data_IF_031854147854
#
_entry.id   IF_031854147854
#
_cell.length_a   1.000
_cell.length_b   1.000
_cell.length_c   1.000
_cell.angle_alpha   90.00
_cell.angle_beta   90.00
_cell.angle_gamma   90.00
#
_symmetry.space_group_name_H-M   'P 1'
#
loop_
_entity.id
_entity.type
_entity.pdbx_description
1 polymer ?
#
# COMPACT_ATOMS: atom_id res chain seq x y z
N UNK A 1 35.78 13.39 -4.73
CA UNK A 1 35.31 12.28 -3.66
C UNK A 1 33.87 11.83 -3.64
N UNK A 2 33.21 12.67 -3.11
CA UNK A 2 31.76 12.70 -2.34
C UNK A 2 30.97 12.56 -3.79
N UNK A 3 31.17 13.42 -5.08
CA UNK A 3 30.34 13.48 -6.06
C UNK A 3 30.41 11.66 -6.96
N UNK A 4 31.63 11.76 -6.85
CA UNK A 4 32.84 10.25 -7.87
C UNK A 4 31.74 9.25 -6.98
N UNK A 5 31.91 9.10 -5.66
CA UNK A 5 31.20 7.96 -4.61
C UNK A 5 29.38 7.76 -5.08
N UNK A 6 28.78 9.01 -4.73
CA UNK A 6 27.65 8.99 -5.44
C UNK A 6 27.06 8.97 -6.82
N UNK A 7 28.00 8.79 -7.86
CA UNK A 7 27.31 8.36 -8.76
C UNK A 7 27.88 7.06 -8.73
N UNK A 8 28.76 6.23 -8.59
CA UNK A 8 28.82 4.80 -8.64
C UNK A 8 27.65 4.40 -7.48
N UNK A 9 27.51 4.69 -6.44
CA UNK A 9 26.21 4.24 -5.92
C UNK A 9 25.25 3.35 -6.91
N UNK A 10 24.67 5.09 -7.54
CA UNK A 10 23.57 5.09 -8.74
C UNK A 10 23.70 3.91 -9.48
N UNK A 11 24.96 4.17 -10.07
CA UNK A 11 25.12 2.88 -10.97
C UNK A 11 24.76 1.61 -10.65
N UNK A 12 25.29 1.30 -9.81
CA UNK A 12 25.31 -0.27 -8.60
C UNK A 12 23.66 -0.38 -8.28
N UNK A 13 23.39 0.44 -7.80
CA UNK A 13 21.95 0.41 -6.67
C UNK A 13 20.77 -0.05 -8.20
N UNK A 14 21.01 0.65 -9.67
CA UNK A 14 20.18 0.60 -11.31
C UNK A 14 20.39 -0.97 -11.10
N UNK A 15 21.59 -0.82 -11.21
CA UNK A 15 21.59 -2.71 -11.81
C UNK A 15 21.35 -3.75 -10.77
N UNK A 16 21.52 -3.66 -9.49
CA UNK A 16 20.82 -4.63 -8.51
C UNK A 16 19.22 -4.35 -8.68
N UNK A 17 18.76 -3.70 -9.44
CA UNK A 17 17.44 -3.10 -9.33
C UNK A 17 16.93 -4.23 -10.63
N UNK A 18 17.61 -4.03 -11.32
CA UNK A 18 17.62 -4.54 -12.53
C UNK A 18 17.31 -6.15 -12.80
N UNK A 19 18.55 -6.57 -11.70
CA UNK A 19 19.23 -8.08 -11.83
C UNK A 19 18.24 -8.78 -10.40
N UNK A 20 17.70 -7.92 -9.55
CA UNK A 20 16.70 -8.35 -8.21
C UNK A 20 15.55 -7.75 -8.29
N UNK A 21 15.23 -7.14 -9.08
CA UNK A 21 13.52 -6.81 -8.78
C UNK A 21 12.76 -7.68 -8.92
N UNK A 22 12.56 -9.21 -9.66
CA UNK A 22 11.67 -10.24 -9.18
C UNK A 22 11.90 -10.89 -7.75
N UNK A 23 13.16 -10.96 -7.93
CA UNK A 23 13.54 -11.75 -5.94
C UNK A 23 13.19 -10.63 -5.10
N UNK A 24 12.80 -9.06 -5.16
CA UNK A 24 13.01 -8.37 -4.02
C UNK A 24 10.96 -8.39 -3.93
N UNK A 25 9.91 -8.39 -5.51
CA UNK A 25 8.68 -8.39 -5.60
C UNK A 25 8.16 -10.17 -4.64
N UNK A 26 8.90 -11.06 -5.33
CA UNK A 26 8.84 -12.15 -4.46
C UNK A 26 8.72 -12.35 -3.17
N UNK A 27 10.01 -11.70 -2.31
CA UNK A 27 10.49 -11.94 -1.41
C UNK A 27 9.16 -10.80 -0.23
N UNK A 28 9.11 -9.61 -1.24
CA UNK A 28 8.29 -8.94 -0.44
C UNK A 28 6.67 -9.73 0.09
N UNK A 29 6.34 -10.53 -1.48
CA UNK A 29 5.02 -10.74 -1.40
C UNK A 29 4.62 -12.14 -0.31
N UNK A 30 5.56 -13.19 -0.13
CA UNK A 30 5.79 -14.29 0.89
C UNK A 30 6.00 -13.53 1.82
N UNK A 31 6.27 -12.37 2.23
CA UNK A 31 6.87 -11.69 3.38
C UNK A 31 5.67 -11.25 4.18
N UNK A 32 4.67 -10.37 3.47
CA UNK A 32 3.26 -9.70 3.30
C UNK A 32 2.12 -10.69 3.69
N UNK A 33 2.02 -11.71 2.96
CA UNK A 33 0.93 -12.71 3.10
C UNK A 33 1.27 -13.46 3.92
N UNK A 34 2.40 -13.51 5.14
CA UNK A 34 2.52 -14.71 6.08
C UNK A 34 2.44 -13.65 7.29
N UNK A 35 2.44 -12.51 7.10
CA UNK A 35 2.44 -11.57 8.31
C UNK A 35 1.18 -10.82 8.90
N UNK A 36 0.78 -10.54 7.23
CA UNK A 36 -0.84 -9.86 7.47
C UNK A 36 -1.85 -10.54 6.73
N UNK A 37 -2.34 -11.75 7.57
CA UNK A 37 -3.18 -12.66 7.15
C UNK A 37 -4.58 -12.07 6.97
N UNK A 38 -4.82 -10.79 7.07
CA UNK A 38 -6.12 -10.38 6.64
C UNK A 38 -6.03 -10.08 5.37
N UNK A 39 -4.93 -9.99 4.53
CA UNK A 39 -5.33 -9.83 2.76
C UNK A 39 -5.53 -10.93 2.25
N UNK A 40 -6.42 -11.87 3.01
CA UNK A 40 -6.07 -13.02 2.63
C UNK A 40 -7.80 -12.91 2.42
N UNK A 41 -8.58 -12.60 2.47
CA UNK A 41 -9.89 -12.25 1.97
C UNK A 41 -10.51 -11.80 0.69
N UNK A 42 -9.86 -10.81 0.12
CA UNK A 42 -10.23 -10.44 -1.61
C UNK A 42 -9.99 -11.72 -1.87
N UNK A 43 -10.96 -11.65 -3.24
CA UNK A 43 -10.90 -12.77 -4.73
C UNK A 43 -9.72 -13.17 -4.87
N UNK A 44 -8.63 -12.58 -5.25
CA UNK A 44 -7.39 -12.98 -6.00
C UNK A 44 -6.05 -12.31 -5.11
N UNK A 45 -5.94 -12.31 -3.65
CA UNK A 45 -5.17 -11.27 -2.95
C UNK A 45 -3.68 -11.56 -3.29
N UNK A 46 -3.29 -12.59 -3.77
CA UNK A 46 -1.58 -12.82 -4.09
C UNK A 46 -1.35 -11.95 -5.36
N UNK A 47 -2.54 -11.98 -6.28
CA UNK A 47 -2.41 -11.52 -7.80
C UNK A 47 -1.89 -9.63 -7.27
N UNK A 48 -3.16 -9.64 -7.07
CA UNK A 48 -3.82 -8.03 -6.75
C UNK A 48 -2.11 -7.31 -6.03
N UNK A 49 -2.11 -8.07 -5.12
CA UNK A 49 -0.34 -7.57 -4.17
C UNK A 49 0.24 -7.59 -5.02
N UNK A 50 0.94 -8.28 -5.56
CA UNK A 50 1.82 -8.91 -6.75
C UNK A 50 1.97 -7.75 -7.94
N UNK A 51 0.85 -7.28 -8.28
CA UNK A 51 0.53 -6.53 -9.73
C UNK A 51 1.00 -5.06 -8.80
N UNK A 52 0.94 -4.88 -7.30
CA UNK A 52 1.04 -3.20 -6.63
C UNK A 52 2.41 -3.16 -6.36
N UNK A 53 2.88 -4.60 -5.71
CA UNK A 53 4.44 -4.24 -5.77
C UNK A 53 5.46 -4.40 -6.79
N UNK A 54 5.02 -5.33 -8.00
CA UNK A 54 5.65 -4.88 -9.05
C UNK A 54 5.57 -3.06 -9.77
N UNK A 55 4.53 -2.64 -9.55
CA UNK A 55 4.55 -1.26 -9.83
C UNK A 55 5.08 -0.46 -8.73
N UNK A 56 5.98 -0.83 -7.62
CA UNK A 56 6.81 0.09 -7.18
C UNK A 56 8.72 0.42 -7.93
N UNK A 57 8.51 -0.60 -9.04
CA UNK A 57 9.95 -1.13 -9.38
C UNK A 57 9.95 0.30 -9.96
N UNK A 58 10.06 1.08 -10.63
CA UNK A 58 10.30 1.79 -11.34
C UNK A 58 10.28 3.14 -10.70
N UNK A 59 9.71 3.48 -9.73
CA UNK A 59 9.79 3.97 -8.28
C UNK A 59 10.62 4.16 -7.72
N UNK A 60 11.11 3.04 -7.18
CA UNK A 60 12.73 2.45 -6.38
C UNK A 60 13.80 3.20 -7.01
N UNK A 61 13.88 2.36 -8.58
CA UNK A 61 14.46 2.60 -9.48
C UNK A 61 14.70 3.95 -9.59
N UNK A 62 13.90 5.31 -9.60
CA UNK A 62 14.06 6.14 -9.96
C UNK A 62 14.72 7.22 -8.59
N UNK A 63 14.32 6.85 -7.54
CA UNK A 63 14.61 7.12 -6.59
C UNK A 63 16.59 6.84 -6.22
N UNK A 64 16.57 5.84 -6.66
CA UNK A 64 18.24 5.77 -6.34
C UNK A 64 19.10 6.44 -7.86
N UNK A 65 18.41 6.32 -8.86
CA UNK A 65 18.91 6.97 -9.84
C UNK A 65 18.97 8.79 -9.92
N UNK A 66 18.10 9.16 -9.28
CA UNK A 66 17.52 10.40 -9.24
C UNK A 66 17.41 11.20 -7.31
N UNK A 67 18.44 11.97 -6.97
CA UNK A 67 18.20 12.41 -5.55
C UNK A 67 17.27 13.07 -5.23
N UNK A 68 16.76 14.03 -6.37
CA UNK A 68 15.71 15.60 -6.23
C UNK A 68 14.57 14.53 -6.90
N UNK A 69 14.27 13.35 -6.90
CA UNK A 69 13.30 12.70 -7.49
C UNK A 69 12.45 12.47 -6.20
N UNK A 70 10.54 13.14 -6.28
CA UNK A 70 10.20 13.32 -5.66
C UNK A 70 8.81 11.94 -5.57
N UNK A 71 8.54 11.07 -4.53
CA UNK A 71 7.89 9.39 -4.87
C UNK A 71 6.60 9.65 -5.26
N UNK A 72 6.20 8.91 -6.08
CA UNK A 72 4.55 9.00 -6.43
C UNK A 72 4.03 7.35 -6.05
N UNK A 73 3.23 7.58 -5.49
CA UNK A 73 2.62 5.83 -4.85
C UNK A 73 1.63 5.85 -6.66
N UNK A 74 2.81 4.38 -7.03
CA UNK A 74 1.94 3.93 -8.34
C UNK A 74 0.71 3.87 -8.15
N UNK A 75 -0.40 3.79 -9.36
CA UNK A 75 -1.82 3.70 -9.39
C UNK A 75 -2.08 2.60 -9.27
N UNK A 76 -1.51 1.21 -9.48
CA UNK A 76 -1.99 -0.33 -9.34
C UNK A 76 -1.65 -0.44 -7.51
N UNK A 77 -0.61 0.53 -6.93
CA UNK A 77 -0.65 0.23 -5.54
C UNK A 77 -1.35 1.22 -4.75
N UNK A 78 -1.82 2.24 -5.16
CA UNK A 78 -3.05 3.11 -5.09
C UNK A 78 -4.57 2.17 -5.03
N UNK A 79 -4.84 1.64 -6.16
CA UNK A 79 -5.97 0.83 -6.23
C UNK A 79 -5.77 -0.19 -5.49
N UNK A 80 -4.44 -0.95 -5.17
CA UNK A 80 -4.72 -1.87 -4.00
C UNK A 80 -5.26 -1.54 -2.71
N UNK A 81 -4.01 -0.01 -2.14
CA UNK A 81 -5.02 0.48 -0.60
C UNK A 81 -6.49 0.53 -0.88
N UNK A 82 -7.03 0.79 -1.68
CA UNK A 82 -8.90 1.31 -1.83
C UNK A 82 -9.08 -0.10 -1.45
N UNK A 83 -8.47 -0.88 -2.43
CA UNK A 83 -9.14 -2.45 -2.63
C UNK A 83 -9.16 -2.83 -1.22
N UNK A 84 -7.90 -2.72 -0.26
CA UNK A 84 -8.29 -3.18 0.89
C UNK A 84 -9.28 -2.87 2.14
N UNK A 85 -9.53 -1.57 1.64
CA UNK A 85 -10.99 -1.27 2.02
C UNK A 85 -12.14 -2.22 2.31
N UNK A 86 -12.37 -2.72 0.77
CA UNK A 86 -13.77 -3.34 0.24
C UNK A 86 -13.22 -4.66 0.83
N UNK A 87 -12.11 -5.21 0.90
CA UNK A 87 -12.10 -6.61 1.52
C UNK A 87 -12.32 -6.52 3.02
N UNK A 88 -12.70 -5.60 3.93
CA UNK A 88 -12.36 -5.20 5.15
C UNK A 88 -11.47 -5.14 6.05
N UNK A 89 -10.38 -5.33 5.31
CA UNK A 89 -9.01 -4.63 5.93
C UNK A 89 -9.16 -3.12 6.50
N UNK A 90 -8.25 -3.11 8.09
CA UNK A 90 -7.90 -1.98 8.65
C UNK A 90 -6.64 -0.96 8.28
N UNK A 91 -6.73 0.01 8.48
CA UNK A 91 -5.57 1.27 7.97
C UNK A 91 -4.46 0.29 8.49
N UNK A 92 -4.84 -0.12 9.27
CA UNK A 92 -3.41 -1.05 10.26
C UNK A 92 -3.02 -2.19 9.02
N UNK A 93 -4.06 -3.25 8.95
CA UNK A 93 -3.36 -3.93 7.79
C UNK A 93 -2.65 -3.32 6.39
N UNK A 94 -2.73 -1.69 5.91
CA UNK A 94 -2.48 -1.29 4.92
C UNK A 94 -0.89 -1.02 5.51
N UNK A 95 -0.95 -0.17 6.51
CA UNK A 95 0.77 0.12 7.02
C UNK A 95 1.20 -0.62 7.59
N UNK A 96 1.05 -2.18 8.00
CA UNK A 96 1.83 -3.32 8.56
C UNK A 96 2.21 -4.09 6.95
N UNK A 97 1.38 -4.05 5.79
CA UNK A 97 1.90 -4.33 4.51
C UNK A 97 2.71 -3.87 4.02
N UNK A 98 3.28 -2.43 4.28
CA UNK A 98 4.24 -1.34 3.07
C UNK A 98 5.45 -1.57 4.34
N UNK A 99 5.35 -1.81 5.76
CA UNK A 99 5.96 -2.24 7.03
C UNK A 99 7.17 -2.97 6.45
N UNK A 100 5.97 -4.04 5.86
CA UNK A 100 6.55 -5.44 6.18
C UNK A 100 7.53 -5.34 4.82
N UNK A 101 6.69 -4.89 3.56
CA UNK A 101 6.99 -4.86 2.55
C UNK A 101 8.75 -3.93 2.20
N UNK A 102 8.70 -2.74 3.17
CA UNK A 102 10.19 -2.36 3.21
C UNK A 102 11.41 -3.10 4.24
N UNK A 103 10.72 -3.48 4.66
CA UNK A 103 11.71 -4.50 6.04
C UNK A 103 12.23 -5.49 4.68
N UNK A 104 11.64 -6.04 4.20
CA UNK A 104 12.14 -7.42 2.89
C UNK A 104 12.74 -6.75 1.63
N UNK A 105 12.37 -5.42 1.14
CA UNK A 105 12.95 -4.50 0.15
C UNK A 105 14.47 -4.24 0.51
N UNK A 106 14.30 -4.26 1.66
CA UNK A 106 15.80 -3.45 2.60
C UNK A 106 16.97 -4.77 2.65
N UNK A 107 15.96 -6.19 3.41
CA UNK A 107 16.88 -7.25 3.49
C UNK A 107 17.73 -7.60 2.03
N UNK A 108 16.48 -7.52 0.71
CA UNK A 108 17.12 -7.97 -0.34
C UNK A 108 18.55 -7.30 -0.99
N UNK A 109 17.80 -5.76 -0.82
CA UNK A 109 19.21 -4.90 -1.44
C UNK A 109 20.51 -4.94 -0.69
N UNK A 110 20.49 -5.46 0.89
CA UNK A 110 21.60 -5.14 1.42
C UNK A 110 22.55 -6.69 1.38
N UNK A 111 21.53 -7.26 1.49
CA UNK A 111 21.87 -8.89 0.78
C UNK A 111 22.79 -8.98 -0.35
N UNK A 112 22.14 -8.92 -1.48
CA UNK A 112 22.99 -8.30 -2.86
C UNK A 112 24.25 -7.60 -2.65
N UNK A 113 24.32 -6.55 -1.87
CA UNK A 113 25.12 -5.67 -2.54
C UNK A 113 26.30 -6.15 -0.90
N UNK A 114 26.44 -7.64 -0.07
CA UNK A 114 27.22 -8.55 0.21
C UNK A 114 27.71 -9.19 -0.98
N UNK A 115 27.29 -9.63 -1.91
CA UNK A 115 27.29 -9.92 -2.82
C UNK A 115 29.21 -10.07 -3.51
N UNK A 116 29.74 -10.81 -3.54
CA UNK A 116 31.39 -10.08 -4.39
C UNK A 116 31.37 -9.51 -5.55
N UNK A 117 30.37 -10.14 -6.37
CA UNK A 117 30.10 -9.56 -7.68
C UNK A 117 30.00 -8.21 -8.53
N UNK A 118 30.29 -7.50 -7.52
CA UNK A 118 29.84 -5.81 -7.49
C UNK A 118 31.29 -5.55 -7.75
N UNK A 119 32.35 -6.00 -7.03
CA UNK A 119 33.46 -5.64 -7.03
C UNK A 119 34.23 -4.26 -6.12
N UNK A 120 33.03 -4.01 -5.12
CA UNK A 120 33.56 -3.14 -4.27
C UNK A 120 34.18 -3.33 -3.01
N UNK A 121 35.37 -2.29 -2.83
CA UNK A 121 35.92 -2.51 -1.40
C UNK A 121 34.91 -1.90 -0.17
N UNK A 122 35.54 -2.24 0.92
CA UNK A 122 34.81 -2.23 1.84
C UNK A 122 33.82 -0.68 2.29
N UNK A 123 34.59 0.28 1.88
CA UNK A 123 34.39 1.40 2.12
C UNK A 123 33.88 1.66 0.95
N UNK A 124 33.41 1.51 -0.23
CA UNK A 124 32.45 1.65 -1.32
C UNK A 124 31.34 0.96 -1.30
N UNK A 125 31.06 -0.25 -0.66
CA UNK A 125 30.25 -0.94 -0.20
C UNK A 125 29.08 -0.16 1.21
N UNK A 126 30.00 0.10 2.20
CA UNK A 126 29.38 1.20 3.08
C UNK A 126 28.85 2.21 2.44
N UNK A 127 29.38 2.63 1.32
CA UNK A 127 29.28 3.98 0.89
C UNK A 127 27.82 3.77 0.11
N UNK A 128 27.48 2.76 -0.35
CA UNK A 128 26.38 2.26 -1.34
C UNK A 128 25.18 2.08 -0.48
N UNK A 129 25.66 1.27 0.55
CA UNK A 129 24.26 0.82 1.53
C UNK A 129 24.06 2.12 2.10
N UNK A 130 25.12 3.14 2.77
CA UNK A 130 24.14 4.47 3.23
C UNK A 130 23.02 5.35 2.54
N UNK A 131 23.82 5.26 0.89
CA UNK A 131 23.43 5.73 -0.01
C UNK A 131 21.79 5.14 -0.42
N UNK A 132 21.51 3.97 -0.30
CA UNK A 132 20.19 3.06 -0.63
C UNK A 132 19.39 3.09 0.26
N UNK A 133 19.90 2.72 1.93
CA UNK A 133 19.05 3.12 2.61
C UNK A 133 18.37 4.24 3.11
N UNK A 134 19.28 5.64 2.97
CA UNK A 134 18.34 7.13 2.69
C UNK A 134 17.32 7.12 1.54
N UNK A 135 17.52 6.43 0.29
CA UNK A 135 16.59 6.61 -0.61
C UNK A 135 15.89 5.99 -0.40
N UNK A 136 15.87 4.60 -0.56
CA UNK A 136 14.80 3.57 0.03
C UNK A 136 13.61 4.02 1.28
N UNK A 137 14.16 4.90 2.55
CA UNK A 137 13.53 4.96 3.21
C UNK A 137 12.53 6.50 2.98
N UNK A 138 13.51 7.54 2.17
CA UNK A 138 12.38 8.34 2.12
C UNK A 138 11.00 8.13 1.32
N UNK A 139 11.79 7.23 -0.06
CA UNK A 139 10.55 6.47 -1.09
C UNK A 139 9.25 6.07 -0.12
N UNK A 140 9.71 5.22 0.58
CA UNK A 140 8.96 4.08 1.98
C UNK A 140 8.06 5.09 2.41
N UNK A 141 8.52 6.07 3.14
CA UNK A 141 7.63 7.11 4.11
C UNK A 141 6.78 8.05 3.26
N UNK A 142 7.11 8.34 2.18
CA UNK A 142 6.44 9.22 1.16
C UNK A 142 5.06 8.08 1.04
N UNK A 143 5.48 6.81 -0.12
CA UNK A 143 4.59 6.52 -0.74
C UNK A 143 3.37 5.74 0.70
N UNK A 144 3.70 5.06 1.98
CA UNK A 144 3.29 5.14 2.66
C UNK A 144 1.93 5.72 3.51
N UNK A 145 2.72 7.22 3.38
CA UNK A 145 1.51 8.45 3.70
C UNK A 145 0.54 8.37 2.57
N UNK A 146 0.60 8.31 1.39
CA UNK A 146 0.03 7.98 0.57
C UNK A 146 -1.04 7.15 0.04
N UNK A 147 -0.45 5.73 0.33
CA UNK A 147 -1.16 5.02 0.65
C UNK A 147 -2.07 4.83 1.66
N UNK A 148 -2.18 5.37 2.54
CA UNK A 148 -2.68 5.55 3.71
C UNK A 148 -3.73 6.73 3.26
N UNK A 149 -3.68 7.56 2.93
CA UNK A 149 -4.52 8.66 2.73
C UNK A 149 -5.47 8.09 1.39
N UNK A 150 -5.31 7.31 0.39
CA UNK A 150 -5.75 6.83 -0.43
C UNK A 150 -6.73 6.03 0.28
N UNK A 151 -6.63 5.35 1.02
CA UNK A 151 -6.97 4.18 2.33
C UNK A 151 -8.54 5.00 2.68
N UNK A 152 -8.04 5.99 3.39
CA UNK A 152 -8.90 6.64 4.47
C UNK A 152 -9.89 7.58 3.78
N UNK A 153 -9.69 8.04 2.23
CA UNK A 153 -10.23 8.80 1.25
C UNK A 153 -11.19 7.38 0.70
N UNK A 154 -11.13 6.36 0.47
CA UNK A 154 -12.01 5.21 -0.07
C UNK A 154 -13.03 5.07 0.96
N UNK A 155 -12.34 4.82 2.47
CA UNK A 155 -13.36 4.60 3.51
C UNK A 155 -14.38 5.55 3.93
N UNK A 156 -14.17 7.10 3.71
CA UNK A 156 -15.02 8.25 3.58
C UNK A 156 -15.66 8.08 3.05
N UNK A 157 -15.28 7.69 1.47
CA UNK A 157 -15.90 7.83 0.24
C UNK A 157 -17.50 6.68 0.35
N UNK A 158 -17.33 5.42 1.19
CA UNK A 158 -18.17 4.51 1.00
C UNK A 158 -19.19 5.16 2.59
N UNK A 159 -18.30 5.24 3.22
CA UNK A 159 -19.44 5.47 4.81
C UNK A 159 -20.46 6.72 3.89
N UNK A 160 -20.16 7.77 3.15
CA UNK A 160 -21.06 9.17 2.41
C UNK A 160 -21.98 8.38 1.84
N UNK A 161 -21.36 7.44 0.94
CA UNK A 161 -22.34 6.73 0.29
C UNK A 161 -23.63 5.67 0.96
N UNK A 162 -23.16 4.90 2.09
CA UNK A 162 -23.97 4.53 3.11
C UNK A 162 -25.07 5.25 3.69
N UNK A 163 -24.63 6.32 4.01
CA UNK A 163 -25.24 7.36 4.96
C UNK A 163 -26.23 7.66 3.66
N UNK A 164 -26.07 8.34 2.28
CA UNK A 164 -26.72 8.49 1.65
C UNK A 164 -27.98 7.42 1.01
N UNK A 165 -27.47 6.45 1.08
CA UNK A 165 -28.52 5.13 0.92
C UNK A 165 -29.77 4.87 1.75
N UNK A 166 -28.90 5.45 2.92
CA UNK A 166 -30.11 5.13 4.13
C UNK A 166 -31.07 6.30 3.98
N UNK A 167 -30.58 7.29 3.96
CA UNK A 167 -31.30 8.83 4.23
C UNK A 167 -32.18 8.60 2.68
N UNK A 168 -31.89 7.92 1.31
CA UNK A 168 -33.20 7.73 0.55
C UNK A 168 -33.83 6.76 1.16
N UNK A 169 -33.28 5.32 1.89
CA UNK A 169 -34.24 4.57 2.16
C UNK A 169 -35.30 5.23 3.00
N UNK A 170 -35.02 6.24 3.56
CA UNK A 170 -36.32 6.64 4.75
C UNK A 170 -36.65 7.44 4.23
N UNK A 171 -36.54 8.17 3.31
CA UNK A 171 -37.17 9.49 2.51
C UNK A 171 -38.49 8.53 1.58
N UNK A 172 -38.01 7.57 0.80
CA UNK A 172 -38.62 6.82 -0.33
C UNK A 172 -40.10 6.26 1.14
N UNK A 173 -39.76 6.06 1.99
CA UNK A 173 -40.06 5.40 2.86
C UNK A 173 -41.31 6.11 3.91
N UNK A 174 -41.00 7.11 4.36
CA UNK A 174 -41.87 8.22 4.28
C UNK A 174 -42.68 8.98 3.45
N UNK A 175 -42.45 8.89 1.98
CA UNK A 175 -43.48 9.36 0.93
C UNK A 175 -44.44 8.12 0.58
N UNK A 176 -44.03 7.04 0.68
CA UNK A 176 -44.62 5.70 0.50
C UNK A 176 -44.62 5.09 -1.09
N UNK A 177 -43.09 6.04 -1.49
CA UNK A 177 -42.60 5.34 -2.45
C UNK A 177 -41.35 3.86 -2.31
N UNK A 178 -41.20 3.83 -1.42
CA UNK A 178 -40.49 2.46 -1.12
C UNK A 178 -41.15 1.67 -0.09
N UNK A 179 -41.02 -0.14 -0.69
CA UNK A 179 -41.83 -0.96 0.14
C UNK A 179 -41.24 -1.42 1.29
N UNK A 180 -41.88 -1.24 2.47
CA UNK A 180 -40.89 -1.21 4.03
C UNK A 180 -39.74 -2.31 4.04
N UNK A 181 -40.14 -3.76 3.74
CA UNK A 181 -38.94 -4.42 3.65
C UNK A 181 -37.35 -4.18 2.87
N UNK A 182 -37.76 -3.38 2.23
CA UNK A 182 -36.96 -3.05 0.81
C UNK A 182 -36.03 -2.00 1.90
N UNK A 183 -36.73 -0.84 2.41
CA UNK A 183 -36.28 0.14 3.44
C UNK A 183 -35.32 -0.90 4.67
N UNK A 184 -36.31 -1.70 4.96
CA UNK A 184 -35.48 -2.09 6.17
C UNK A 184 -34.13 -2.99 6.11
N UNK A 185 -33.82 -3.38 4.89
CA UNK A 185 -32.39 -3.64 4.05
C UNK A 185 -31.54 -3.12 3.84
N UNK A 186 -31.99 -1.73 3.65
CA UNK A 186 -31.06 -0.38 3.06
C UNK A 186 -30.57 0.61 4.44
N UNK A 187 -31.69 0.41 5.53
CA UNK A 187 -31.42 0.84 6.70
C UNK A 187 -30.74 0.20 7.83
N UNK A 188 -30.35 -1.04 7.32
CA UNK A 188 -30.27 -2.35 8.41
C UNK A 188 -30.73 -2.68 9.72
N UNK A 189 -32.80 -2.13 9.46
CA UNK A 189 -33.07 -1.74 11.32
C UNK A 189 -34.76 -1.91 10.79
N UNK A 190 -35.13 -2.97 11.85
CA UNK A 190 -36.40 -3.38 11.84
C UNK A 190 -37.36 -2.83 11.90
N UNK A 191 -38.70 -2.32 10.97
CA UNK A 191 -39.36 -1.84 10.83
C UNK A 191 -40.93 -2.28 11.75
N UNK A 192 -40.81 -3.39 11.55
CA UNK A 192 -42.33 -4.37 11.98
C UNK A 192 -41.74 -4.63 13.84
N UNK A 193 -40.64 -3.88 14.82
CA UNK A 193 -40.36 -4.43 15.69
C UNK A 193 -40.90 -3.03 16.81
N UNK A 194 -41.19 -3.18 17.81
CA UNK A 194 -41.19 -1.63 18.93
C UNK A 194 -40.14 -1.26 18.85
N UNK A 195 -40.24 0.23 18.98
CA UNK A 195 -39.79 1.16 18.77
C UNK A 195 -39.99 2.08 19.77
N UNK A 196 -38.78 2.37 20.77
CA UNK A 196 -38.66 3.65 21.54
C UNK A 196 -37.81 4.70 21.74
N UNK A 197 -38.62 6.02 21.02
CA UNK A 197 -37.34 7.39 21.20
C UNK A 197 -36.99 7.91 22.14
N UNK A 198 -36.00 8.48 22.27
CA UNK A 198 -35.62 9.19 23.25
C UNK A 198 -35.18 10.73 22.48
N UNK A 199 -35.65 11.57 22.95
CA UNK A 199 -35.55 13.11 22.58
C UNK A 199 -34.39 13.42 24.08
N UNK A 200 -33.61 14.08 23.52
CA UNK A 200 -32.02 14.79 24.34
C UNK A 200 -32.26 16.23 24.30
#
# INVERSE_FOLDING_TARGET
MAIETTRQSRHVLIDLMEQKGNVLVETQLSGILRTVPELSSGKDPERDLRVALTSHLPGIRRAFGNPTSVATLPSEAEAWSRQVVHDGGSVTTTLRSFERGHADAWQVIASALRESSWGLSSEARADVMEYASARLFDYANTITAQAVSAYLDEQARLERQDESSRLRAVTGLLQGDLDPRMAERSIGYRLDASHTGYTL
#
